data_IF_213872304973
#
_entry.id   IF_213872304973
#
_cell.length_a   1.000
_cell.length_b   1.000
_cell.length_c   1.000
_cell.angle_alpha   90.00
_cell.angle_beta   90.00
_cell.angle_gamma   90.00
#
_symmetry.space_group_name_H-M   'P 1'
#
loop_
_entity.id
_entity.type
_entity.pdbx_description
1 polymer ?
#
# COMPACT_ATOMS: atom_id res chain seq x y z
N UNK A 1 12.05 -10.24 23.16
CA UNK A 1 12.72 -11.41 22.99
C UNK A 1 13.95 -11.95 23.40
N UNK A 2 13.95 -13.00 23.62
CA UNK A 2 15.26 -13.63 24.28
C UNK A 2 15.59 -15.16 23.64
N UNK A 3 16.51 -15.62 23.47
CA UNK A 3 17.22 -16.71 23.22
C UNK A 3 16.85 -16.69 21.39
N UNK A 4 16.88 -16.07 20.44
CA UNK A 4 16.55 -15.97 19.10
C UNK A 4 17.51 -17.24 18.59
N UNK A 5 17.14 -17.94 17.79
CA UNK A 5 17.69 -19.37 17.64
C UNK A 5 17.56 -19.51 16.18
N UNK A 6 18.78 -19.64 14.93
CA UNK A 6 18.42 -20.02 13.49
C UNK A 6 18.56 -21.73 13.77
N UNK A 7 17.56 -22.26 13.70
CA UNK A 7 17.62 -23.87 13.38
C UNK A 7 17.33 -24.44 12.52
N UNK A 8 17.59 -25.83 12.01
CA UNK A 8 17.30 -26.60 10.58
C UNK A 8 15.52 -26.27 10.31
N UNK A 9 15.46 -25.10 9.09
CA UNK A 9 14.07 -24.87 8.34
C UNK A 9 13.43 -24.15 9.22
N UNK A 10 13.85 -23.24 10.55
CA UNK A 10 13.01 -22.54 10.73
C UNK A 10 14.05 -21.40 11.72
N UNK A 11 12.76 -20.60 12.49
CA UNK A 11 13.44 -19.68 13.47
C UNK A 11 12.72 -19.74 15.41
N UNK A 12 13.39 -19.46 16.33
CA UNK A 12 12.90 -20.30 17.52
C UNK A 12 13.12 -18.42 18.41
N UNK A 13 12.08 -18.45 19.29
CA UNK A 13 13.03 -17.31 20.34
C UNK A 13 11.53 -17.84 21.60
N UNK A 14 12.05 -16.86 22.65
CA UNK A 14 11.31 -16.62 23.97
C UNK A 14 10.78 -15.78 23.38
N UNK A 15 9.61 -14.74 23.51
CA UNK A 15 8.70 -13.78 23.39
C UNK A 15 8.33 -13.34 24.33
N UNK A 16 8.36 -12.42 24.50
CA UNK A 16 7.67 -11.77 26.01
C UNK A 16 6.56 -10.88 25.86
N UNK A 17 5.27 -11.51 26.29
CA UNK A 17 3.96 -10.75 25.88
C UNK A 17 3.18 -10.90 27.71
N UNK A 18 2.28 -11.85 27.65
CA UNK A 18 1.50 -11.34 29.27
C UNK A 18 2.49 -12.74 30.12
N UNK A 19 3.14 -13.67 29.55
CA UNK A 19 4.36 -14.16 30.44
C UNK A 19 5.43 -14.41 28.93
N UNK A 20 6.47 -15.22 29.31
CA UNK A 20 7.31 -15.76 27.96
C UNK A 20 7.03 -16.88 27.22
N UNK A 21 6.43 -16.93 26.06
CA UNK A 21 5.91 -17.50 25.36
C UNK A 21 6.83 -18.48 24.34
N UNK A 22 7.17 -19.58 23.89
CA UNK A 22 7.79 -20.62 23.33
C UNK A 22 7.42 -20.06 21.67
N UNK A 23 7.72 -19.78 20.79
CA UNK A 23 7.34 -19.12 19.52
C UNK A 23 8.42 -19.98 18.33
N UNK A 24 7.86 -20.23 17.37
CA UNK A 24 9.11 -20.24 16.16
C UNK A 24 8.29 -19.99 14.93
N UNK A 25 8.57 -20.31 14.01
CA UNK A 25 8.08 -20.21 12.54
C UNK A 25 9.20 -20.19 11.60
N UNK A 26 8.39 -21.26 10.16
CA UNK A 26 9.11 -21.90 9.01
C UNK A 26 9.49 -20.73 8.56
N UNK A 27 11.40 -20.95 8.35
CA UNK A 27 12.41 -20.17 7.24
C UNK A 27 11.58 -19.88 5.77
N UNK A 28 10.94 -20.78 5.36
CA UNK A 28 10.17 -20.70 3.84
C UNK A 28 8.78 -19.64 4.14
N UNK A 29 8.03 -19.98 5.43
CA UNK A 29 6.82 -19.68 5.83
C UNK A 29 7.16 -18.54 6.36
N UNK A 30 6.72 -17.14 6.58
CA UNK A 30 6.81 -16.82 8.06
C UNK A 30 5.56 -16.43 8.47
N UNK A 31 4.77 -16.81 7.71
CA UNK A 31 3.15 -16.80 8.26
C UNK A 31 2.77 -18.39 8.86
N UNK A 32 3.88 -19.59 8.69
CA UNK A 32 3.63 -20.49 9.76
C UNK A 32 4.54 -20.46 10.65
N UNK A 33 4.02 -21.38 11.57
CA UNK A 33 4.92 -21.16 13.12
C UNK A 33 4.04 -21.91 14.12
N UNK A 34 4.71 -22.26 14.95
CA UNK A 34 3.67 -22.22 16.47
C UNK A 34 4.04 -21.67 18.03
N UNK A 35 3.41 -21.04 18.83
CA UNK A 35 3.11 -20.51 19.34
C UNK A 35 2.39 -20.79 20.73
N UNK A 36 3.28 -21.01 22.29
CA UNK A 36 2.74 -21.22 23.22
C UNK A 36 1.45 -20.29 23.65
N UNK A 37 0.56 -19.23 23.12
CA UNK A 37 0.01 -18.60 23.23
C UNK A 37 -1.16 -19.15 23.33
N UNK A 38 -2.60 -18.83 23.72
CA UNK A 38 -3.63 -19.19 23.54
C UNK A 38 -3.96 -19.11 21.81
N UNK A 39 -3.79 -18.11 21.09
CA UNK A 39 -4.00 -18.61 19.59
C UNK A 39 -2.81 -18.90 18.62
N UNK A 40 -1.67 -19.41 19.02
CA UNK A 40 -0.93 -20.30 18.36
C UNK A 40 -1.06 -21.78 18.57
N UNK A 41 -1.59 -22.03 20.45
CA UNK A 41 -1.98 -23.14 19.91
C UNK A 41 -3.37 -23.78 19.75
N UNK A 42 -3.83 -23.15 19.36
CA UNK A 42 -5.22 -23.12 18.44
C UNK A 42 -5.30 -22.98 16.72
N UNK A 43 -3.73 -23.30 16.31
CA UNK A 43 -3.23 -22.66 14.89
C UNK A 43 -3.76 -21.57 14.23
N UNK A 44 -3.36 -20.62 14.91
CA UNK A 44 -3.71 -19.22 14.95
C UNK A 44 -2.79 -18.28 14.63
N UNK A 45 -2.38 -17.52 13.32
CA UNK A 45 -1.04 -16.80 13.49
C UNK A 45 -1.39 -15.35 15.06
N UNK A 46 -0.26 -15.66 15.35
CA UNK A 46 -0.68 -14.09 16.75
C UNK A 46 0.71 -13.73 16.63
N UNK A 47 0.93 -12.51 17.48
CA UNK A 47 1.53 -11.00 17.15
C UNK A 47 3.31 -11.55 17.72
N UNK A 48 2.94 -12.92 18.76
CA UNK A 48 4.04 -13.67 19.03
C UNK A 48 5.23 -14.16 18.06
N UNK A 49 4.47 -14.75 16.73
CA UNK A 49 5.20 -15.54 15.40
C UNK A 49 5.32 -14.46 14.67
N UNK A 50 4.75 -13.30 14.63
CA UNK A 50 5.11 -12.03 13.81
C UNK A 50 6.08 -11.12 14.23
N UNK A 51 6.67 -11.14 15.16
CA UNK A 51 8.04 -10.69 15.82
C UNK A 51 9.16 -11.74 15.88
N UNK A 52 8.85 -12.68 15.79
CA UNK A 52 10.17 -13.70 14.98
C UNK A 52 10.21 -13.98 13.67
N UNK A 53 8.55 -13.76 13.19
CA UNK A 53 9.47 -13.46 11.62
C UNK A 53 9.80 -12.26 11.29
N UNK A 54 9.61 -11.19 12.08
CA UNK A 54 9.89 -9.71 11.59
C UNK A 54 12.07 -9.81 12.09
N UNK A 55 12.13 -10.10 13.33
CA UNK A 55 13.70 -10.43 13.97
C UNK A 55 14.23 -11.09 12.46
N UNK A 56 13.41 -12.38 11.84
CA UNK A 56 14.39 -13.08 11.16
C UNK A 56 14.56 -12.88 10.23
N UNK A 57 13.73 -12.10 9.58
CA UNK A 57 13.85 -11.42 8.12
C UNK A 57 14.23 -10.08 8.23
N UNK A 58 14.77 -9.01 9.55
CA UNK A 58 15.72 -7.96 9.76
C UNK A 58 17.48 -8.85 10.18
N UNK A 59 17.56 -10.38 10.11
CA UNK A 59 18.64 -10.93 10.64
C UNK A 59 19.00 -10.27 11.94
N UNK A 60 18.34 -10.05 13.02
CA UNK A 60 18.11 -9.14 14.15
C UNK A 60 18.53 -8.17 14.25
N UNK A 61 18.70 -7.16 13.26
CA UNK A 61 18.93 -5.63 13.15
C UNK A 61 17.40 -4.93 13.92
N UNK A 62 17.69 -4.11 14.53
CA UNK A 62 16.43 -2.96 15.07
C UNK A 62 15.84 -2.59 13.42
N UNK A 63 14.43 -2.18 13.29
CA UNK A 63 13.76 -1.84 12.71
C UNK A 63 14.44 -0.55 12.43
N UNK A 64 14.54 0.14 10.93
CA UNK A 64 14.75 1.44 10.88
C UNK A 64 13.94 2.52 10.84
N UNK A 65 13.91 3.61 11.13
CA UNK A 65 12.31 4.19 11.05
C UNK A 65 11.56 4.58 10.15
N UNK A 66 12.00 4.31 8.85
CA UNK A 66 11.10 3.76 7.59
C UNK A 66 10.45 2.36 8.24
N UNK A 67 11.20 1.37 8.35
CA UNK A 67 10.29 0.22 8.56
C UNK A 67 8.98 0.37 9.94
N UNK A 68 9.09 1.13 10.63
CA UNK A 68 8.33 1.42 11.84
C UNK A 68 7.21 2.48 11.19
N UNK A 69 7.68 3.71 9.87
CA UNK A 69 6.90 4.35 9.95
C UNK A 69 5.30 3.83 9.52
N UNK A 70 4.42 3.99 9.78
CA UNK A 70 2.98 3.54 9.05
C UNK A 70 2.55 4.67 7.87
N UNK A 71 3.03 4.08 6.70
CA UNK A 71 2.36 4.25 5.45
C UNK A 71 0.57 4.21 5.18
N UNK A 72 0.16 4.39 5.78
CA UNK A 72 -1.29 4.20 5.67
C UNK A 72 -2.04 5.55 4.88
N UNK A 73 -1.39 6.87 4.72
CA UNK A 73 -1.49 8.04 3.93
C UNK A 73 -1.40 8.45 2.99
N UNK A 74 -1.56 8.94 1.97
CA UNK A 74 -0.52 9.80 0.88
C UNK A 74 -0.52 11.02 1.00
N UNK A 75 0.74 11.46 1.08
CA UNK A 75 1.39 12.27 1.44
C UNK A 75 2.14 13.30 0.26
N UNK A 76 1.79 14.64 -0.19
CA UNK A 76 2.88 15.52 -1.00
C UNK A 76 4.23 15.55 -0.39
N UNK A 77 5.12 15.04 -1.64
CA UNK A 77 7.10 14.83 -1.48
C UNK A 77 7.14 16.21 -0.93
N UNK A 78 6.72 17.29 -1.89
CA UNK A 78 6.98 18.64 -1.89
C UNK A 78 7.91 18.83 -2.77
N UNK A 79 8.65 18.06 -3.05
CA UNK A 79 10.03 17.97 -3.81
C UNK A 79 9.64 18.63 -5.47
N UNK A 80 9.61 19.46 -6.18
CA UNK A 80 9.44 20.02 -7.10
C UNK A 80 10.65 19.24 -8.45
N UNK A 81 10.81 18.30 -9.51
CA UNK A 81 11.27 17.92 -10.18
C UNK A 81 10.98 16.82 -11.15
N UNK A 82 11.67 15.75 -12.45
CA UNK A 82 11.26 14.97 -13.00
C UNK A 82 12.23 13.71 -12.69
N UNK A 83 11.26 12.63 -12.68
CA UNK A 83 12.10 11.41 -12.56
C UNK A 83 13.18 10.88 -13.70
N UNK A 84 14.22 10.64 -13.84
CA UNK A 84 15.08 9.98 -15.07
C UNK A 84 14.01 9.12 -16.16
N UNK A 85 13.84 8.56 -17.28
CA UNK A 85 13.96 7.94 -18.03
C UNK A 85 13.67 6.36 -17.05
N UNK A 86 14.64 5.90 -16.14
CA UNK A 86 14.71 4.58 -16.05
C UNK A 86 13.95 4.93 -14.80
N UNK A 87 13.93 5.34 -13.98
CA UNK A 87 12.89 5.66 -12.31
C UNK A 87 11.57 5.73 -12.97
N UNK A 88 11.29 6.46 -13.84
CA UNK A 88 10.22 7.24 -14.65
C UNK A 88 9.73 5.14 -14.67
N UNK A 89 10.10 4.55 -15.43
CA UNK A 89 9.85 2.99 -15.48
C UNK A 89 9.66 2.34 -14.65
N UNK A 90 10.57 2.01 -13.90
CA UNK A 90 10.78 1.66 -12.42
C UNK A 90 9.47 1.80 -11.57
N UNK A 91 8.85 3.70 -11.49
CA UNK A 91 7.31 3.75 -10.61
C UNK A 91 6.47 3.13 -11.34
N UNK A 92 6.55 3.18 -12.90
CA UNK A 92 5.08 2.82 -13.67
C UNK A 92 5.00 1.63 -13.26
N UNK A 93 6.20 0.25 -13.21
CA UNK A 93 6.26 -1.21 -12.37
C UNK A 93 5.86 -1.39 -11.40
N UNK A 94 6.34 -0.49 -10.54
CA UNK A 94 6.32 -0.38 -9.04
C UNK A 94 4.67 0.04 -8.63
N UNK A 95 4.20 0.85 -9.74
CA UNK A 95 2.58 1.17 -9.43
C UNK A 95 1.73 0.04 -10.00
N UNK A 96 1.88 -0.66 -11.10
CA UNK A 96 1.54 -1.62 -11.59
C UNK A 96 1.35 -2.97 -10.63
N UNK A 97 2.68 -3.13 -9.98
CA UNK A 97 2.68 -4.28 -9.27
C UNK A 97 1.78 -4.23 -7.98
N UNK A 98 1.92 -2.51 -7.29
CA UNK A 98 0.72 -2.50 -6.24
C UNK A 98 -0.27 -2.82 -6.88
N UNK A 99 -0.92 -1.96 -8.39
CA UNK A 99 -2.52 -2.16 -8.65
C UNK A 99 -2.71 -3.60 -8.33
N UNK A 100 -1.67 -4.89 -8.73
CA UNK A 100 -2.08 -6.51 -8.55
C UNK A 100 -2.93 -6.88 -7.46
N UNK A 101 -3.13 -5.98 -6.35
CA UNK A 101 -3.29 -6.76 -5.33
C UNK A 101 -4.90 -5.75 -5.28
N UNK A 102 -5.29 -4.85 -5.61
CA UNK A 102 -6.92 -4.12 -6.34
C UNK A 102 -7.48 -5.22 -7.39
N UNK A 103 -8.04 -5.91 -6.89
CA UNK A 103 -8.80 -7.20 -7.69
C UNK A 103 -10.10 -6.97 -7.32
N UNK A 104 -11.20 -7.80 -8.34
CA UNK A 104 -12.09 -8.40 -8.28
C UNK A 104 -12.56 -9.05 -7.34
N UNK A 105 -13.92 -9.08 -6.61
CA UNK A 105 -14.43 -9.99 -5.37
C UNK A 105 -15.27 -10.95 -6.06
N UNK A 106 -14.61 -12.48 -6.27
CA UNK A 106 -15.23 -13.61 -7.02
C UNK A 106 -15.52 -14.71 -5.89
N UNK A 107 -15.44 -14.52 -4.82
CA UNK A 107 -15.33 -15.01 -3.63
C UNK A 107 -16.61 -15.56 -2.86
N UNK A 108 -16.38 -16.30 -2.54
CA UNK A 108 -17.14 -16.94 -0.52
C UNK A 108 -17.35 -15.99 0.14
N UNK A 109 -18.01 -15.38 0.72
CA UNK A 109 -17.86 -14.82 1.96
C UNK A 109 -17.35 -14.90 3.22
N UNK A 110 -16.60 -16.01 3.20
CA UNK A 110 -15.25 -16.66 4.24
C UNK A 110 -13.78 -16.19 3.64
N UNK A 111 -13.44 -15.93 2.12
CA UNK A 111 -12.61 -15.00 2.27
C UNK A 111 -12.36 -13.25 1.81
N UNK A 112 -13.63 -13.00 2.57
CA UNK A 112 -14.09 -11.49 2.42
C UNK A 112 -12.78 -10.85 3.21
N UNK A 113 -12.38 -11.00 4.50
CA UNK A 113 -11.29 -9.95 4.92
C UNK A 113 -10.35 -10.27 4.59
N UNK A 114 -9.63 -11.63 3.86
CA UNK A 114 -8.52 -11.71 3.21
C UNK A 114 -8.58 -10.97 2.02
N UNK A 115 -10.23 -11.19 1.28
CA UNK A 115 -10.01 -9.59 0.22
C UNK A 115 -9.47 -8.29 0.27
N UNK A 116 -10.48 -7.56 1.14
CA UNK A 116 -10.33 -6.34 1.61
C UNK A 116 -8.92 -6.03 2.37
N UNK A 117 -8.31 -6.85 3.17
CA UNK A 117 -6.78 -7.29 3.23
C UNK A 117 -5.82 -6.82 2.44
N UNK A 118 -6.33 -7.49 1.08
CA UNK A 118 -5.33 -7.42 0.15
C UNK A 118 -5.50 -5.72 -0.76
N UNK A 119 -6.61 -5.53 -1.15
CA UNK A 119 -6.97 -4.24 -1.48
C UNK A 119 -6.20 -3.17 -0.61
N UNK A 120 -6.61 -3.36 0.92
CA UNK A 120 -5.83 -2.23 2.10
C UNK A 120 -3.87 -2.19 1.66
N UNK A 121 -3.11 -3.53 1.38
CA UNK A 121 -1.99 -3.87 1.14
C UNK A 121 -1.82 -3.11 -0.14
N UNK A 122 -2.52 -3.16 -1.17
CA UNK A 122 -2.81 -2.37 -2.54
C UNK A 122 -2.54 -0.60 -1.53
N UNK A 123 -3.00 -0.44 -1.57
CA UNK A 123 -3.53 0.93 -1.37
C UNK A 123 -2.31 1.46 -0.58
N UNK A 124 -1.71 0.96 0.57
CA UNK A 124 -0.40 1.25 1.39
C UNK A 124 0.85 1.07 0.72
N UNK A 125 0.75 -0.10 -0.43
CA UNK A 125 2.04 0.06 -1.24
C UNK A 125 2.08 1.54 -2.18
N UNK A 126 0.69 1.75 -2.63
CA UNK A 126 0.80 2.54 -3.52
C UNK A 126 0.72 4.16 -3.15
N UNK A 127 0.52 4.23 -1.98
CA UNK A 127 0.66 5.16 -1.05
C UNK A 127 2.05 5.88 -0.68
N UNK A 128 3.04 4.29 -0.57
CA UNK A 128 4.24 4.97 -0.46
C UNK A 128 5.01 5.26 -1.80
N UNK A 129 4.55 4.90 -2.91
CA UNK A 129 5.00 5.30 -4.20
C UNK A 129 4.68 6.34 -4.45
N UNK A 130 3.65 6.56 -4.05
CA UNK A 130 2.94 7.94 -4.95
C UNK A 130 3.36 9.34 -3.61
N UNK A 131 4.20 8.87 -2.74
CA UNK A 131 4.19 9.77 -1.65
C UNK A 131 5.84 10.45 -1.87
N UNK A 132 6.46 9.30 -2.33
CA UNK A 132 7.71 9.89 -2.93
C UNK A 132 8.08 10.60 -4.20
N UNK A 133 7.14 11.04 -5.21
CA UNK A 133 7.35 11.35 -6.23
C UNK A 133 7.31 12.72 -6.01
N UNK A 134 8.21 13.05 -7.19
CA UNK A 134 8.21 14.46 -7.36
C UNK A 134 7.73 14.90 -8.07
N UNK A 135 7.12 16.55 -7.96
CA UNK A 135 6.23 17.32 -8.16
C UNK A 135 6.45 18.10 -9.75
N UNK A 136 6.27 17.55 -10.68
CA UNK A 136 6.52 17.25 -11.88
C UNK A 136 4.82 17.16 -12.88
N UNK A 137 4.88 17.56 -13.77
CA UNK A 137 3.87 17.64 -15.30
C UNK A 137 3.81 15.86 -15.35
N UNK A 138 5.11 15.55 -15.49
CA UNK A 138 5.23 14.51 -15.52
C UNK A 138 4.60 13.08 -14.96
N UNK A 139 5.01 13.32 -13.75
CA UNK A 139 4.51 12.29 -12.80
C UNK A 139 2.78 13.00 -12.34
N UNK A 140 2.77 13.90 -12.66
CA UNK A 140 1.32 14.12 -12.56
C UNK A 140 -0.08 13.14 -13.53
N UNK A 141 1.07 13.34 -14.72
CA UNK A 141 0.51 12.34 -15.28
C UNK A 141 0.41 10.73 -15.34
N UNK A 142 1.44 10.05 -14.44
CA UNK A 142 1.58 9.04 -14.19
C UNK A 142 0.19 8.88 -12.87
N UNK A 143 -0.01 10.05 -12.06
CA UNK A 143 -1.24 9.52 -11.09
C UNK A 143 -2.44 9.78 -11.40
N UNK A 144 -2.58 10.67 -12.76
CA UNK A 144 -3.89 10.46 -13.56
C UNK A 144 -3.93 9.40 -14.16
N UNK A 145 -3.06 8.84 -15.19
CA UNK A 145 -3.25 7.55 -15.93
C UNK A 145 -3.60 6.23 -14.95
N UNK A 146 -3.10 6.23 -13.34
CA UNK A 146 -3.10 5.52 -11.98
C UNK A 146 -4.52 5.72 -12.01
N UNK A 147 -5.04 6.65 -11.63
CA UNK A 147 -6.81 7.20 -11.07
C UNK A 147 -7.87 6.41 -11.96
N UNK A 148 -7.69 6.67 -13.44
CA UNK A 148 -8.73 6.22 -13.86
C UNK A 148 -8.49 4.77 -14.40
N UNK A 149 -7.35 3.62 -14.38
CA UNK A 149 -7.25 3.04 -13.99
C UNK A 149 -8.13 2.21 -12.94
N UNK A 150 -8.11 2.85 -11.65
CA UNK A 150 -8.58 2.36 -10.32
C UNK A 150 -9.64 2.50 -10.71
N UNK A 151 -10.89 3.65 -11.05
CA UNK A 151 -11.86 3.88 -11.47
C UNK A 151 -12.41 3.25 -12.00
N UNK A 152 -11.75 2.90 -13.25
CA UNK A 152 -12.22 1.81 -13.99
C UNK A 152 -12.67 0.19 -13.46
N UNK A 153 -11.24 -0.04 -12.91
CA UNK A 153 -11.49 -1.12 -11.75
C UNK A 153 -13.02 -1.06 -10.63
N UNK A 154 -13.60 -0.22 -10.20
CA UNK A 154 -14.46 -0.16 -9.45
C UNK A 154 -15.80 0.10 -10.17
N UNK A 155 -15.80 0.71 -11.38
CA UNK A 155 -17.08 0.83 -12.34
C UNK A 155 -17.61 -0.19 -12.77
N UNK A 156 -16.05 -0.67 -13.47
CA UNK A 156 -16.88 -1.90 -14.50
C UNK A 156 -15.65 -3.49 -14.54
N UNK A 157 -14.56 -3.26 -13.04
CA UNK A 157 -13.89 -4.82 -13.09
C UNK A 157 -14.41 -5.02 -11.72
N UNK A 158 -15.27 -5.27 -11.21
CA UNK A 158 -16.31 -5.71 -10.30
C UNK A 158 -15.47 -5.50 -8.87
N UNK A 159 -14.26 -4.40 -8.49
CA UNK A 159 -14.04 -4.51 -6.80
C UNK A 159 -14.94 -3.82 -6.35
N UNK A 160 -15.08 -4.53 -5.28
CA UNK A 160 -15.96 -4.28 -4.11
C UNK A 160 -15.35 -3.70 -3.74
N UNK A 161 -15.90 -2.12 -2.98
CA UNK A 161 -15.35 -0.90 -1.83
C UNK A 161 -16.02 -0.89 -1.03
N UNK A 162 -17.20 -1.84 -0.58
CA UNK A 162 -17.99 -1.10 0.24
C UNK A 162 -17.37 -0.81 1.74
N UNK A 163 -16.22 -0.97 2.02
CA UNK A 163 -15.28 -0.16 3.20
C UNK A 163 -14.83 1.41 2.58
N UNK A 164 -14.66 1.40 1.30
CA UNK A 164 -14.12 2.82 1.21
C UNK A 164 -12.39 2.76 1.15
N UNK A 165 -11.54 1.48 1.02
CA UNK A 165 -10.72 1.41 1.24
C UNK A 165 -9.65 2.30 -0.15
N UNK A 166 -10.70 1.90 -1.65
CA UNK A 166 -9.40 2.41 -2.48
C UNK A 166 -10.56 3.75 -3.06
N UNK A 167 -11.76 4.12 -2.89
CA UNK A 167 -11.84 5.00 -2.69
C UNK A 167 -11.31 6.37 -1.95
N UNK A 168 -11.20 6.09 -1.03
CA UNK A 168 -10.39 6.81 0.06
C UNK A 168 -8.67 7.02 -0.45
N UNK A 169 -8.41 6.09 -1.08
CA UNK A 169 -7.14 6.37 -1.68
C UNK A 169 -6.99 7.23 -2.85
N UNK A 170 -8.37 6.85 -3.76
CA UNK A 170 -8.31 8.32 -4.75
C UNK A 170 -8.46 9.74 -4.41
N UNK A 171 -9.20 9.64 -2.93
CA UNK A 171 -9.34 11.17 -2.58
C UNK A 171 -8.24 11.72 -2.27
N UNK A 172 -7.49 10.82 -1.51
CA UNK A 172 -6.05 11.16 -1.14
C UNK A 172 -5.37 11.41 -2.23
N UNK A 173 -5.07 10.84 -3.31
CA UNK A 173 -4.20 10.84 -3.73
C UNK A 173 -4.79 12.33 -4.94
N UNK A 174 -6.23 12.76 -5.21
CA UNK A 174 -6.58 13.44 -5.71
C UNK A 174 -6.02 15.37 -5.41
N UNK A 175 -6.35 14.95 -3.31
CA UNK A 175 -6.01 16.27 -2.66
C UNK A 175 -4.32 16.14 -2.90
N UNK A 176 -3.47 15.63 -3.14
CA UNK A 176 -2.30 15.34 -3.67
C UNK A 176 -1.85 16.20 -4.54
N UNK A 177 -2.80 16.03 -5.90
CA UNK A 177 -2.95 16.67 -6.85
C UNK A 177 -2.76 17.95 -6.79
N UNK A 178 -4.06 18.22 -6.15
CA UNK A 178 -4.47 19.63 -5.77
C UNK A 178 -3.13 20.35 -5.52
N UNK A 179 -2.15 19.86 -4.52
CA UNK A 179 -1.08 20.29 -4.08
C UNK A 179 -0.03 20.47 -5.12
N UNK A 180 0.19 19.74 -5.76
CA UNK A 180 1.11 19.87 -7.37
C UNK A 180 0.58 20.85 -7.95
N UNK A 181 -0.69 20.60 -8.00
CA UNK A 181 -0.80 21.82 -9.12
C UNK A 181 -0.56 23.43 -8.56
N UNK A 182 -0.78 23.86 -7.24
CA UNK A 182 -0.06 24.88 -6.05
C UNK A 182 1.42 24.91 -6.39
N UNK A 183 2.15 23.59 -6.48
CA UNK A 183 3.74 23.91 -6.05
C UNK A 183 4.12 24.54 -7.84
N UNK A 184 3.83 23.42 -8.40
CA UNK A 184 3.93 23.46 -10.10
C UNK A 184 2.98 23.79 -10.88
N UNK A 185 2.92 24.46 -11.76
CA UNK A 185 1.34 25.49 -12.56
C UNK A 185 1.13 24.18 -13.32
N UNK A 186 2.42 24.11 -14.23
CA UNK A 186 2.61 22.77 -15.31
C UNK A 186 1.92 21.36 -14.77
N UNK A 187 1.54 21.50 -14.02
CA UNK A 187 0.95 19.92 -13.37
C UNK A 187 -0.30 20.34 -13.96
N UNK A 188 -1.00 21.34 -14.16
CA UNK A 188 -2.70 21.40 -14.74
C UNK A 188 -2.70 20.61 -16.15
N UNK A 189 -1.62 20.81 -16.92
CA UNK A 189 -1.79 20.00 -18.12
C UNK A 189 -2.26 18.51 -18.25
N UNK A 190 -1.64 18.08 -16.90
CA UNK A 190 -1.94 16.59 -16.84
C UNK A 190 -3.94 16.25 -16.51
N UNK A 191 -4.17 17.24 -15.97
CA UNK A 191 -5.31 17.40 -15.95
C UNK A 191 -6.19 17.26 -17.03
N UNK A 192 -5.74 17.60 -18.38
CA UNK A 192 -6.30 17.96 -19.03
C UNK A 192 -7.10 16.60 -19.79
N UNK A 193 -6.42 15.67 -19.77
CA UNK A 193 -6.64 14.05 -20.12
C UNK A 193 -8.00 13.85 -19.24
N UNK A 194 -8.97 14.56 -18.32
CA UNK A 194 -9.75 14.74 -17.54
C UNK A 194 -11.37 15.62 -18.31
N UNK A 195 -10.79 16.01 -18.89
CA UNK A 195 -11.98 16.90 -19.79
C UNK A 195 -12.78 16.18 -20.49
N UNK A 196 -13.95 16.06 -20.11
CA UNK A 196 -15.31 15.43 -20.62
C UNK A 196 -14.96 13.81 -19.89
N UNK A 197 -14.92 13.81 -19.23
CA UNK A 197 -14.86 12.00 -18.77
C UNK A 197 -15.55 12.32 -17.11
N UNK A 198 -16.45 11.88 -17.04
CA UNK A 198 -17.41 11.15 -15.72
C UNK A 198 -16.89 10.04 -15.33
N UNK A 199 -16.10 10.32 -13.71
CA UNK A 199 -15.97 9.47 -13.07
C UNK A 199 -17.20 8.91 -11.90
N UNK A 200 -16.50 7.65 -11.52
CA UNK A 200 -17.21 7.38 -10.75
C UNK A 200 -17.60 7.67 -9.66
N UNK A 201 -17.34 8.64 -9.11
CA UNK A 201 -17.28 9.18 -7.73
C UNK A 201 -16.88 11.07 -7.93
N UNK A 202 -16.98 11.69 -9.22
CA UNK A 202 -16.77 12.98 -9.54
C UNK A 202 -15.02 13.27 -9.12
N UNK A 203 -14.55 12.47 -8.40
CA UNK A 203 -13.20 13.19 -8.49
C UNK A 203 -12.63 13.77 -9.41
N UNK A 204 -12.48 13.42 -10.27
CA UNK A 204 -11.97 14.99 -11.29
C UNK A 204 -12.26 16.17 -11.33
N UNK A 205 -13.51 16.17 -10.66
CA UNK A 205 -14.05 17.55 -10.41
C UNK A 205 -12.59 18.66 -9.99
N UNK A 206 -12.65 18.68 -8.81
CA UNK A 206 -11.64 19.31 -7.73
C UNK A 206 -10.46 19.68 -9.10
N UNK A 207 -10.03 18.59 -9.63
CA UNK A 207 -8.57 19.04 -10.05
C UNK A 207 -9.22 19.23 -12.05
N UNK A 208 -10.02 19.37 -12.48
CA UNK A 208 -10.21 20.73 -14.00
C UNK A 208 -10.94 21.61 -13.79
N UNK A 209 -11.16 22.24 -11.64
CA UNK A 209 -11.59 23.58 -11.21
C UNK A 209 -9.69 24.29 -11.51
N UNK A 210 -8.58 23.65 -11.73
CA UNK A 210 -7.22 24.10 -11.52
C UNK A 210 -6.87 24.24 -13.23
N UNK A 211 -7.69 24.10 -14.47
CA UNK A 211 -7.42 24.28 -15.64
C UNK A 211 -8.80 24.99 -16.26
N UNK A 212 -10.28 25.04 -15.88
CA UNK A 212 -10.68 26.38 -15.82
C UNK A 212 -10.06 27.94 -15.17
N UNK A 213 -9.06 28.04 -14.76
CA UNK A 213 -8.42 29.15 -14.59
C UNK A 213 -7.48 29.44 -14.83
#
# INVERSE_FOLDING_TARGET
>A
MTKFEEGIGGYSAVVVGTKPYRVSVEARRYDYGHCECYLGQNDTLCKHMVAVAIRAVTGGKPLSEEDKKLVSQVTCSGKLGELSKSELAATKKAITAGMRYIKSYEGPSRIWFSYQSSLSEGCNRLSKIVSELPVSEQTAKVLVDMLLRLDDRLCRGGVDDSDGTVGGFIEEVVSMLQEYAKLDPACTKAFDALNGKETCFGWEEPLLEFVKN
#
